data_IF_578112329849
#
_entry.id   IF_578112329849
#
_cell.length_a   1.000
_cell.length_b   1.000
_cell.length_c   1.000
_cell.angle_alpha   90.00
_cell.angle_beta   90.00
_cell.angle_gamma   90.00
#
_symmetry.space_group_name_H-M   'P 1'
#
loop_
_entity.id
_entity.type
_entity.pdbx_description
1 polymer ?
#
# COMPACT_ATOMS: atom_id res chain seq x y z
N UNK A 1 23.02 0.77 1.58
CA UNK A 1 22.73 -0.48 0.07
C UNK A 1 21.30 0.09 -0.02
N UNK A 2 20.62 0.32 -1.55
CA UNK A 2 19.07 0.27 -1.73
C UNK A 2 18.46 -0.42 -1.46
N UNK A 3 17.13 -0.44 -0.99
CA UNK A 3 16.17 -1.62 -0.31
C UNK A 3 15.96 -2.34 -2.10
N UNK A 4 16.31 -3.69 -2.09
CA UNK A 4 15.13 -4.35 -2.98
C UNK A 4 14.18 -4.84 -2.77
N UNK A 5 13.67 -4.08 -3.57
CA UNK A 5 11.92 -4.14 -3.74
C UNK A 5 11.47 -5.23 -4.87
N UNK A 6 10.06 -5.91 -4.82
CA UNK A 6 9.65 -6.16 -5.72
C UNK A 6 8.26 -5.90 -5.73
N UNK A 7 7.61 -5.32 -7.11
CA UNK A 7 6.36 -4.97 -7.53
C UNK A 7 6.01 -5.48 -8.45
N UNK A 8 4.48 -5.43 -8.50
CA UNK A 8 3.63 -5.78 -9.93
C UNK A 8 3.72 -4.35 -10.81
N UNK A 9 4.42 -4.31 -11.94
CA UNK A 9 5.08 -3.29 -12.88
C UNK A 9 3.66 -2.44 -13.73
N UNK A 10 2.44 -3.52 -13.46
CA UNK A 10 0.97 -2.86 -14.02
C UNK A 10 0.15 -2.15 -13.01
N UNK A 11 0.65 -2.80 -11.31
CA UNK A 11 0.28 -1.88 -10.36
C UNK A 11 1.11 -0.10 -10.37
N UNK A 12 2.38 -0.21 -10.59
CA UNK A 12 2.84 1.14 -10.90
C UNK A 12 2.56 1.68 -11.61
N UNK A 13 2.72 1.36 -12.59
CA UNK A 13 1.92 1.96 -14.26
C UNK A 13 0.97 2.76 -13.53
N UNK A 14 -0.15 2.28 -13.18
CA UNK A 14 -1.50 2.66 -12.71
C UNK A 14 -1.03 3.30 -11.67
N UNK A 15 0.00 3.39 -10.66
CA UNK A 15 0.07 4.59 -9.61
C UNK A 15 1.07 5.66 -10.11
N UNK A 16 1.53 5.43 -11.05
CA UNK A 16 2.43 6.64 -12.29
C UNK A 16 1.12 7.63 -12.70
N UNK A 17 0.09 6.98 -13.38
CA UNK A 17 -1.10 7.70 -14.14
C UNK A 17 -2.12 8.23 -12.79
N UNK A 18 -2.21 7.22 -11.91
CA UNK A 18 -3.64 8.26 -10.70
C UNK A 18 -2.74 9.46 -9.95
N UNK A 19 -1.43 8.87 -9.44
CA UNK A 19 -0.94 9.81 -8.52
C UNK A 19 0.46 10.58 -8.98
N UNK A 20 1.19 10.45 -10.29
CA UNK A 20 2.10 10.19 -10.35
C UNK A 20 3.81 9.46 -9.71
N UNK A 21 3.26 8.57 -9.07
CA UNK A 21 3.93 8.19 -8.28
C UNK A 21 4.79 7.14 -8.13
N UNK A 22 5.84 7.01 -9.02
CA UNK A 22 5.94 5.05 -9.16
C UNK A 22 6.67 4.46 -8.27
N UNK A 23 6.55 2.95 -8.07
CA UNK A 23 6.99 2.08 -6.77
C UNK A 23 8.23 2.32 -6.64
N UNK A 24 9.25 2.48 -7.73
CA UNK A 24 10.97 2.55 -8.28
C UNK A 24 11.43 3.44 -6.72
N UNK A 25 9.93 4.76 -6.43
CA UNK A 25 11.19 5.57 -5.33
C UNK A 25 11.13 4.89 -3.77
N UNK A 26 10.03 3.75 -3.89
CA UNK A 26 10.43 2.92 -2.71
C UNK A 26 12.21 2.86 -2.17
N UNK A 27 12.82 2.68 -2.99
CA UNK A 27 14.58 2.07 -3.36
C UNK A 27 15.12 3.31 -2.81
N UNK A 28 14.48 4.81 -2.75
CA UNK A 28 15.27 5.57 -2.39
C UNK A 28 15.13 6.68 -0.66
N UNK A 29 13.77 6.08 -0.14
CA UNK A 29 13.04 6.10 1.06
C UNK A 29 13.86 5.60 1.84
N UNK A 30 14.47 7.08 2.85
CA UNK A 30 15.07 6.63 4.47
C UNK A 30 14.36 5.72 5.43
N UNK A 31 14.48 4.43 4.94
CA UNK A 31 13.79 3.56 5.49
C UNK A 31 14.34 3.67 7.16
N UNK A 32 15.61 3.41 6.94
CA UNK A 32 15.92 3.37 9.10
C UNK A 32 16.10 4.45 9.64
N UNK A 33 15.30 5.91 9.43
CA UNK A 33 14.61 6.77 10.12
C UNK A 33 13.35 7.09 10.14
N UNK A 34 12.56 6.10 9.36
CA UNK A 34 10.93 5.98 9.30
C UNK A 34 10.69 5.63 10.61
N UNK A 35 9.06 6.17 11.21
CA UNK A 35 8.53 6.25 12.55
C UNK A 35 7.14 6.26 12.03
N UNK A 36 6.59 5.22 12.18
CA UNK A 36 5.04 4.45 12.38
C UNK A 36 4.03 4.84 13.66
N UNK A 37 3.83 5.50 13.91
CA UNK A 37 2.69 5.13 15.02
C UNK A 37 0.94 5.31 14.69
N UNK A 38 0.80 4.09 15.26
CA UNK A 38 -0.46 4.09 15.60
C UNK A 38 -1.05 4.08 16.87
N UNK A 39 -1.37 5.50 17.69
CA UNK A 39 -1.80 5.04 19.07
C UNK A 39 -3.38 4.17 18.93
N UNK A 40 -3.43 3.47 20.13
CA UNK A 40 -4.90 3.14 20.04
C UNK A 40 -4.99 2.39 21.31
N UNK A 41 -5.82 3.61 22.32
CA UNK A 41 -6.65 3.17 23.26
C UNK A 41 -7.70 2.62 23.47
N UNK A 42 -8.66 2.07 24.14
CA UNK A 42 -9.93 0.88 24.66
C UNK A 42 -10.92 1.03 23.64
N UNK A 43 -10.17 1.53 22.50
CA UNK A 43 -11.70 1.76 21.06
C UNK A 43 -11.03 1.10 19.83
N UNK A 44 -11.64 0.84 19.22
CA UNK A 44 -11.08 -0.13 17.78
C UNK A 44 -11.19 0.99 16.22
N UNK A 45 -10.02 1.31 16.21
CA UNK A 45 -9.88 1.98 15.14
C UNK A 45 -9.85 1.34 13.75
N UNK A 46 -11.01 1.84 13.15
CA UNK A 46 -11.22 1.16 11.70
C UNK A 46 -10.10 1.78 10.95
N UNK A 47 -8.64 0.94 10.00
CA UNK A 47 -8.29 2.32 9.37
C UNK A 47 -8.72 2.03 7.64
N UNK A 48 -9.20 1.44 7.39
CA UNK A 48 -9.70 1.81 5.90
C UNK A 48 -11.09 0.96 5.62
N UNK A 49 -12.57 1.38 5.62
CA UNK A 49 -13.31 0.73 5.65
C UNK A 49 -13.82 1.27 3.82
N UNK A 50 -13.47 1.03 2.91
CA UNK A 50 -14.30 1.17 1.22
C UNK A 50 -14.71 -0.05 0.74
N UNK A 51 -15.33 0.19 -0.25
CA UNK A 51 -15.94 -0.75 -1.10
C UNK A 51 -14.89 -1.58 -1.61
N UNK A 52 -14.66 -2.89 -1.48
CA UNK A 52 -13.96 -3.35 -2.39
C UNK A 52 -14.26 -3.71 -3.21
N UNK A 53 -12.79 -3.89 -4.67
CA UNK A 53 -12.59 -2.94 -5.87
C UNK A 53 -13.22 -5.05 -5.94
N UNK A 54 -13.65 -5.15 -7.59
CA UNK A 54 -13.69 -6.08 -8.35
C UNK A 54 -12.74 -7.31 -8.41
N UNK A 55 -11.70 -7.15 -8.24
CA UNK A 55 -10.69 -8.23 -8.43
C UNK A 55 -10.38 -8.79 -6.48
N UNK A 56 -10.78 -8.34 -5.55
CA UNK A 56 -10.74 -8.43 -3.89
C UNK A 56 -12.12 -9.42 -3.89
N UNK A 57 -13.48 -8.68 -4.53
CA UNK A 57 -14.93 -9.32 -4.51
C UNK A 57 -14.00 -10.63 -5.17
N UNK A 58 -14.46 -10.62 -6.05
CA UNK A 58 -13.71 -12.14 -6.90
C UNK A 58 -12.78 -12.94 -6.52
N UNK A 59 -12.00 -13.00 -5.36
CA UNK A 59 -11.18 -13.45 -4.81
C UNK A 59 -11.40 -14.09 -3.36
N UNK A 60 -12.28 -13.27 -2.41
CA UNK A 60 -12.26 -13.59 -1.40
C UNK A 60 -13.90 -13.57 -1.00
N UNK A 61 -14.93 -12.89 -1.90
CA UNK A 61 -16.19 -13.26 -1.68
C UNK A 61 -17.18 -14.38 -1.89
N UNK A 62 -16.02 -15.66 -2.11
CA UNK A 62 -16.76 -16.77 -2.62
C UNK A 62 -16.58 -17.90 -1.62
N UNK A 63 -18.29 -17.81 -0.88
CA UNK A 63 -18.99 -18.70 0.14
C UNK A 63 -19.60 -19.18 -0.77
#
# INVERSE_FOLDING_TARGET
MPMDISFDPAKSDRNVQERGLPFTMAQDFEWDSAVAFMPRAEKIHVVSLRKANPREVKRYAQT
#
